data_IF_485390915856
#
_entry.id   IF_485390915856
#
_cell.length_a   1.000
_cell.length_b   1.000
_cell.length_c   1.000
_cell.angle_alpha   90.00
_cell.angle_beta   90.00
_cell.angle_gamma   90.00
#
_symmetry.space_group_name_H-M   'P 1'
#
loop_
_entity.id
_entity.type
_entity.pdbx_description
1 polymer ?
#
# COMPACT_ATOMS: atom_id res chain seq x y z
N UNK A 1 -40.49 -26.02 -9.32
CA UNK A 1 -38.95 -25.68 -9.77
C UNK A 1 -38.77 -25.48 -11.37
N UNK A 2 -38.77 -24.56 -12.17
CA UNK A 2 -38.48 -24.69 -13.51
C UNK A 2 -36.96 -25.36 -13.90
N UNK A 3 -36.90 -26.51 -14.77
CA UNK A 3 -35.41 -26.57 -15.32
C UNK A 3 -34.67 -25.45 -15.83
N UNK A 4 -35.61 -24.10 -16.35
CA UNK A 4 -34.76 -22.84 -16.77
C UNK A 4 -34.27 -22.12 -15.29
N UNK A 5 -34.90 -22.26 -14.27
CA UNK A 5 -34.45 -21.28 -12.80
C UNK A 5 -33.41 -22.49 -12.35
N UNK A 6 -33.10 -23.63 -12.63
CA UNK A 6 -31.73 -24.50 -12.48
C UNK A 6 -30.59 -24.09 -13.20
N UNK A 7 -30.83 -24.28 -14.94
CA UNK A 7 -30.01 -23.87 -15.19
C UNK A 7 -29.25 -22.50 -15.35
N UNK A 8 -30.22 -21.40 -14.73
CA UNK A 8 -29.84 -19.84 -14.81
C UNK A 8 -28.73 -20.21 -13.41
N UNK A 9 -29.11 -20.48 -12.34
CA UNK A 9 -28.38 -20.73 -11.55
C UNK A 9 -27.06 -21.26 -11.41
N UNK A 10 -26.87 -22.32 -12.13
CA UNK A 10 -25.39 -23.37 -12.51
C UNK A 10 -24.62 -22.60 -13.25
N UNK A 11 -25.24 -21.67 -14.13
CA UNK A 11 -24.12 -20.42 -14.89
C UNK A 11 -23.97 -19.54 -13.89
N UNK A 12 -24.74 -19.20 -13.34
CA UNK A 12 -24.68 -17.96 -13.17
C UNK A 12 -23.31 -18.40 -11.67
N UNK A 13 -24.00 -19.58 -10.97
CA UNK A 13 -22.92 -20.32 -10.16
C UNK A 13 -21.28 -20.60 -10.63
N UNK A 14 -21.48 -21.06 -11.64
CA UNK A 14 -20.39 -21.41 -12.55
C UNK A 14 -19.28 -20.00 -13.12
N UNK A 15 -19.77 -19.02 -13.41
CA UNK A 15 -19.31 -17.47 -13.69
C UNK A 15 -18.58 -17.09 -12.44
N UNK A 16 -19.24 -17.54 -11.09
CA UNK A 16 -18.43 -16.48 -10.08
C UNK A 16 -17.24 -17.46 -9.72
N UNK A 17 -17.09 -18.45 -10.42
CA UNK A 17 -15.82 -19.13 -9.72
C UNK A 17 -14.74 -19.22 -10.44
N UNK A 18 -14.70 -18.34 -11.45
CA UNK A 18 -13.82 -18.08 -12.66
C UNK A 18 -13.08 -17.03 -12.61
N UNK A 19 -13.49 -16.24 -11.86
CA UNK A 19 -12.61 -14.92 -11.08
C UNK A 19 -11.38 -14.98 -9.86
N UNK A 20 -10.79 -16.24 -9.47
CA UNK A 20 -9.61 -16.10 -8.60
C UNK A 20 -8.39 -16.01 -9.99
N UNK A 21 -8.28 -14.34 -9.19
CA UNK A 21 -7.01 -13.56 -9.42
C UNK A 21 -6.07 -13.98 -8.27
N UNK A 22 -5.05 -14.91 -8.92
CA UNK A 22 -4.20 -15.20 -7.94
C UNK A 22 -2.76 -13.79 -8.11
N UNK A 23 -2.90 -12.80 -7.31
CA UNK A 23 -1.90 -11.51 -7.07
C UNK A 23 -1.01 -12.24 -6.50
N UNK A 24 0.32 -12.09 -6.95
CA UNK A 24 1.93 -12.29 -6.42
C UNK A 24 1.72 -11.44 -5.62
N UNK A 25 2.73 -12.24 -4.10
CA UNK A 25 3.00 -11.24 -3.48
C UNK A 25 4.19 -11.87 -2.87
N UNK A 26 5.23 -11.12 -2.01
CA UNK A 26 6.48 -10.97 -1.65
C UNK A 26 6.29 -10.75 -0.32
N UNK A 27 6.95 -11.16 0.85
CA UNK A 27 7.21 -10.79 2.40
C UNK A 27 8.55 -10.33 2.29
N UNK A 28 8.66 -8.73 3.17
CA UNK A 28 10.07 -8.62 3.42
C UNK A 28 9.99 -8.35 5.06
N UNK A 29 10.70 -8.63 5.36
CA UNK A 29 10.89 -8.19 7.44
C UNK A 29 11.73 -7.00 7.54
N UNK A 30 11.24 -5.89 7.83
CA UNK A 30 11.93 -4.88 8.40
C UNK A 30 11.76 -4.61 9.96
N UNK A 31 12.91 -3.52 10.50
CA UNK A 31 12.66 -3.26 11.81
C UNK A 31 11.53 -3.35 13.02
N UNK A 32 10.47 -2.81 12.17
CA UNK A 32 9.58 -2.74 13.04
C UNK A 32 8.28 -3.73 12.83
N UNK A 33 8.42 -5.07 11.62
CA UNK A 33 8.32 -6.07 11.70
C UNK A 33 8.14 -6.82 9.94
N UNK A 34 7.03 -8.15 9.94
CA UNK A 34 7.24 -8.30 8.50
C UNK A 34 6.40 -7.73 7.74
N UNK A 35 6.38 -6.97 6.60
CA UNK A 35 5.22 -6.84 5.52
C UNK A 35 4.69 -7.60 4.47
N UNK A 36 3.91 -7.87 3.65
CA UNK A 36 4.02 -8.14 2.57
C UNK A 36 3.33 -7.24 1.34
N UNK A 37 4.04 -7.46 0.70
CA UNK A 37 3.48 -6.08 -0.54
C UNK A 37 3.42 -7.04 -2.00
N UNK A 38 3.27 -6.47 -2.92
CA UNK A 38 2.84 -6.97 -4.13
C UNK A 38 4.04 -7.27 -5.36
N UNK A 39 3.94 -8.35 -6.20
CA UNK A 39 4.73 -8.20 -7.49
C UNK A 39 4.05 -7.69 -8.54
N UNK A 40 4.17 -6.57 -9.23
CA UNK A 40 3.75 -5.77 -10.04
C UNK A 40 4.30 -5.54 -11.40
N UNK A 41 3.67 -5.22 -12.32
CA UNK A 41 4.61 -4.69 -13.50
C UNK A 41 4.22 -3.84 -14.33
N UNK A 42 5.10 -2.79 -14.63
CA UNK A 42 4.31 -1.52 -15.66
C UNK A 42 3.69 -1.81 -17.12
N UNK A 43 2.26 -0.71 -17.07
CA UNK A 43 1.78 -1.17 -18.16
C UNK A 43 2.60 -0.99 -19.75
N UNK A 44 3.69 -0.15 -19.76
CA UNK A 44 3.77 0.28 -20.91
C UNK A 44 5.28 -0.48 -21.40
N UNK A 45 6.37 -0.92 -20.61
CA UNK A 45 7.35 -1.58 -20.83
C UNK A 45 7.47 -2.88 -20.10
N UNK A 46 6.21 -3.44 -19.21
CA UNK A 46 6.06 -4.42 -18.45
C UNK A 46 7.38 -4.94 -17.81
N UNK A 47 7.46 -3.83 -17.02
CA UNK A 47 8.93 -3.72 -16.38
C UNK A 47 8.42 -4.56 -14.69
N UNK A 48 8.83 -5.44 -14.55
CA UNK A 48 8.66 -5.91 -13.02
C UNK A 48 8.73 -5.50 -11.99
N UNK A 49 8.40 -4.82 -11.05
CA UNK A 49 8.57 -4.11 -9.60
C UNK A 49 7.53 -4.58 -8.30
N UNK A 50 8.10 -4.33 -7.28
CA UNK A 50 8.01 -5.09 -5.94
C UNK A 50 7.22 -3.48 -5.13
N UNK A 51 5.58 -3.64 -4.57
CA UNK A 51 5.55 -2.18 -4.23
C UNK A 51 4.19 -3.17 -2.61
N UNK A 52 5.16 -2.10 -1.65
CA UNK A 52 4.50 -2.10 -0.33
C UNK A 52 3.83 -0.92 0.04
N UNK A 53 2.09 -0.78 -0.54
CA UNK A 53 1.27 0.27 0.38
C UNK A 53 1.04 0.00 1.30
N UNK A 54 0.79 1.24 2.29
CA UNK A 54 -0.23 1.82 3.23
C UNK A 54 0.51 1.09 4.39
N UNK A 55 1.99 1.52 4.58
CA UNK A 55 2.67 0.78 5.95
C UNK A 55 2.73 1.73 6.66
N UNK A 56 2.66 1.76 8.20
CA UNK A 56 2.16 2.89 9.23
C UNK A 56 3.54 3.50 9.85
N UNK A 57 3.78 4.61 9.40
CA UNK A 57 5.26 5.20 9.93
C UNK A 57 4.76 5.93 11.31
N UNK A 58 3.42 6.31 11.78
CA UNK A 58 3.60 7.09 12.94
C UNK A 58 2.13 6.65 13.50
N UNK A 59 1.65 6.78 14.69
CA UNK A 59 0.56 6.78 15.03
C UNK A 59 -0.31 7.55 14.68
N UNK A 60 -1.75 7.15 14.70
CA UNK A 60 -2.80 8.04 14.15
C UNK A 60 -3.13 9.58 14.84
N UNK A 61 -2.76 10.25 14.02
CA UNK A 61 -2.70 12.03 14.79
C UNK A 61 -4.15 12.38 15.10
N UNK A 62 -4.99 11.35 15.98
CA UNK A 62 -6.27 11.69 16.71
C UNK A 62 -6.41 11.75 18.08
N UNK A 63 -7.40 12.69 18.60
CA UNK A 63 -7.82 13.16 19.91
C UNK A 63 -6.14 13.29 20.49
N UNK A 64 -6.00 13.34 21.53
CA UNK A 64 -4.51 14.04 22.11
C UNK A 64 -3.63 14.10 21.69
N UNK A 65 -3.21 13.14 20.27
CA UNK A 65 -2.25 13.47 19.35
C UNK A 65 -2.44 14.36 18.46
N UNK A 66 -3.88 14.69 18.34
CA UNK A 66 -3.98 15.73 17.15
C UNK A 66 -2.90 17.50 17.52
N UNK A 67 -2.74 17.45 16.43
CA UNK A 67 -1.28 18.33 16.34
C UNK A 67 -0.39 18.64 17.36
N UNK A 68 -0.16 17.44 17.67
CA UNK A 68 0.96 17.16 17.90
C UNK A 68 2.20 16.42 17.12
N UNK A 69 3.40 16.26 17.60
CA UNK A 69 4.41 15.74 16.43
C UNK A 69 3.84 13.97 16.35
N UNK A 70 4.45 13.79 15.00
CA UNK A 70 4.02 12.48 15.30
C UNK A 70 4.97 11.53 16.11
N UNK A 71 3.68 10.35 16.70
CA UNK A 71 4.67 9.55 17.46
C UNK A 71 5.08 8.28 17.06
N UNK A 72 6.15 7.68 16.99
CA UNK A 72 6.23 6.12 16.56
C UNK A 72 5.43 4.99 16.30
N UNK A 73 5.29 4.37 15.67
CA UNK A 73 4.38 2.91 15.85
C UNK A 73 5.24 1.91 16.81
N UNK A 74 4.33 1.13 17.65
CA UNK A 74 4.97 0.16 18.28
C UNK A 74 5.02 -1.16 16.99
N UNK A 75 6.21 -2.34 16.86
CA UNK A 75 6.33 -3.15 16.12
C UNK A 75 5.56 -3.94 16.22
N UNK A 76 4.55 -4.36 15.25
CA UNK A 76 3.55 -5.39 14.97
C UNK A 76 4.01 -6.47 14.97
N UNK A 77 3.33 -7.56 15.75
CA UNK A 77 3.23 -9.13 15.25
C UNK A 77 2.88 -9.25 14.19
N UNK A 78 3.43 -10.23 13.66
CA UNK A 78 2.89 -11.48 12.13
C UNK A 78 3.74 -11.04 11.12
N UNK A 79 2.41 -10.80 9.84
CA UNK A 79 2.76 -10.04 8.88
C UNK A 79 1.47 -9.27 8.91
N UNK A 80 2.10 -7.95 8.15
CA UNK A 80 1.82 -6.51 8.16
C UNK A 80 0.90 -6.72 6.55
N UNK A 81 -0.68 -6.34 6.55
CA UNK A 81 -0.48 -6.64 5.20
C UNK A 81 -0.48 -5.09 4.09
N UNK A 82 0.58 -5.01 3.52
CA UNK A 82 0.71 -4.04 3.08
C UNK A 82 0.74 -3.79 1.41
N UNK A 83 -0.43 -4.05 0.63
CA UNK A 83 -0.23 -4.64 -0.69
C UNK A 83 -1.84 -3.62 -0.98
N UNK A 84 -2.33 -2.87 -0.18
CA UNK A 84 -3.26 -1.68 -1.21
C UNK A 84 -2.78 -0.32 0.22
N UNK A 85 -3.30 0.83 -1.05
CA UNK A 85 -2.96 2.21 -0.41
C UNK A 85 -4.11 2.19 0.71
N UNK A 86 -3.68 3.03 1.56
CA UNK A 86 -4.40 3.44 2.73
C UNK A 86 -4.90 4.71 2.79
N UNK A 87 -6.11 5.27 3.74
CA UNK A 87 -6.85 6.57 3.53
C UNK A 87 -6.40 7.93 3.36
N UNK A 88 -6.45 9.13 2.73
CA UNK A 88 -5.81 10.16 2.42
C UNK A 88 -6.01 10.90 3.78
N UNK A 89 -5.24 12.13 3.84
CA UNK A 89 -5.51 12.99 4.83
C UNK A 89 -6.32 13.70 4.33
N UNK A 90 -7.06 14.60 5.85
CA UNK A 90 -8.38 15.31 5.61
C UNK A 90 -7.70 16.67 5.05
N UNK A 91 -8.63 16.49 3.79
CA UNK A 91 -7.89 17.51 2.80
C UNK A 91 -9.23 18.30 2.01
N UNK A 92 -9.41 19.08 1.22
CA UNK A 92 -10.43 19.66 0.69
C UNK A 92 -10.44 18.89 -0.88
N UNK A 93 -11.42 17.82 -1.17
CA UNK A 93 -11.22 17.35 -2.31
C UNK A 93 -11.34 18.22 -4.14
N UNK A 94 -12.49 19.02 -3.70
CA UNK A 94 -12.53 19.88 -4.77
C UNK A 94 -11.21 21.35 -5.09
N UNK A 95 -10.10 20.82 -4.38
CA UNK A 95 -8.97 21.84 -4.54
C UNK A 95 -9.45 23.30 -3.76
N UNK A 96 -9.00 24.47 -4.80
CA UNK A 96 -9.26 25.71 -4.04
C UNK A 96 -10.89 26.23 -4.15
N UNK A 97 -11.67 26.00 -4.98
CA UNK A 97 -12.58 26.16 -5.49
C UNK A 97 -14.20 25.49 -5.01
N UNK A 98 -13.91 24.64 -4.11
CA UNK A 98 -15.10 23.74 -3.40
C UNK A 98 -15.08 23.62 -2.25
N UNK A 99 -16.09 22.92 -1.59
CA UNK A 99 -15.84 23.13 -0.26
C UNK A 99 -16.62 21.80 0.44
N UNK A 100 -16.13 21.21 -0.32
CA UNK A 100 -16.44 19.34 -0.43
C UNK A 100 -14.84 19.07 0.77
N UNK A 101 -14.77 18.37 1.47
CA UNK A 101 -13.86 17.54 2.61
C UNK A 101 -13.92 16.47 2.18
N UNK A 102 -13.43 15.56 2.11
CA UNK A 102 -12.42 14.24 2.39
C UNK A 102 -11.52 13.63 2.87
N UNK A 103 -10.93 12.40 3.32
CA UNK A 103 -10.14 11.51 3.90
C UNK A 103 -10.47 11.43 5.61
N UNK A 104 -9.22 11.05 5.96
CA UNK A 104 -9.38 10.80 7.77
C UNK A 104 -8.26 11.18 8.17
N UNK A 105 -8.23 11.22 9.91
CA UNK A 105 -7.41 11.62 10.60
C UNK A 105 -6.52 10.55 10.37
N UNK A 106 -6.30 9.42 10.60
CA UNK A 106 -5.80 8.30 10.43
C UNK A 106 -5.28 7.84 9.07
N UNK A 107 -4.16 8.83 8.80
CA UNK A 107 -3.79 8.69 7.15
C UNK A 107 -2.24 8.91 7.16
N UNK A 108 -1.34 8.53 8.37
CA UNK A 108 -0.13 8.60 8.57
C UNK A 108 1.02 7.59 7.96
N UNK A 109 0.53 6.90 7.11
CA UNK A 109 0.78 5.86 5.75
C UNK A 109 1.72 6.05 4.39
N UNK A 110 2.55 5.11 4.23
CA UNK A 110 3.77 5.69 2.91
C UNK A 110 3.65 4.64 2.37
N UNK A 111 3.57 4.46 0.95
CA UNK A 111 3.99 3.40 -0.31
C UNK A 111 5.32 3.76 -0.75
N UNK A 112 6.00 2.28 -0.72
CA UNK A 112 7.41 2.23 -1.52
C UNK A 112 7.36 1.04 -2.37
N UNK A 113 8.02 1.50 -3.98
CA UNK A 113 8.18 1.04 -5.18
C UNK A 113 9.64 1.16 -5.14
N UNK A 114 9.95 -0.24 -5.47
CA UNK A 114 11.63 -0.41 -5.92
C UNK A 114 11.67 -1.75 -6.73
N UNK A 115 12.45 -1.69 -7.81
CA UNK A 115 12.24 -2.71 -8.98
C UNK A 115 12.71 -3.97 -8.23
N UNK A 116 14.16 -3.96 -7.08
CA UNK A 116 14.25 -5.24 -6.44
C UNK A 116 14.70 -5.07 -5.30
N UNK A 117 13.98 -6.08 -4.69
CA UNK A 117 14.40 -6.39 -2.55
C UNK A 117 15.27 -7.41 -2.39
N UNK A 118 16.17 -7.70 -3.38
CA UNK A 118 17.61 -8.74 -3.22
C UNK A 118 18.88 -8.08 -2.76
N UNK A 119 18.57 -6.46 -2.63
CA UNK A 119 20.10 -5.78 -2.38
C UNK A 119 19.53 -4.74 -1.33
N UNK A 120 19.40 -5.11 0.15
CA UNK A 120 20.14 -4.21 1.13
C UNK A 120 21.56 -3.28 1.42
N UNK A 121 22.26 -4.26 0.26
CA UNK A 121 23.81 -3.07 0.16
C UNK A 121 24.23 -2.64 -1.12
N UNK A 122 23.14 -1.83 -1.38
CA UNK A 122 23.26 -0.88 -2.76
C UNK A 122 23.36 0.22 -2.17
N UNK A 123 25.05 1.05 -2.21
CA UNK A 123 24.81 2.46 -1.87
C UNK A 123 23.72 2.84 -2.63
N UNK A 124 23.11 3.66 -1.78
CA UNK A 124 21.95 4.69 -2.28
C UNK A 124 22.91 5.19 -3.70
N UNK A 125 22.34 5.22 -5.07
CA UNK A 125 23.21 5.90 -6.19
C UNK A 125 22.69 6.79 -6.14
N UNK A 126 24.21 7.75 -6.28
CA UNK A 126 24.23 9.02 -6.42
C UNK A 126 23.95 9.72 -7.86
N UNK A 127 22.36 9.52 -8.03
CA UNK A 127 21.62 9.78 -9.64
C UNK A 127 20.89 11.00 -9.14
N UNK A 128 21.64 11.96 -9.79
CA UNK A 128 20.89 13.40 -10.02
C UNK A 128 19.23 13.11 -10.27
N UNK A 129 18.32 12.98 -9.58
CA UNK A 129 16.75 13.36 -9.86
C UNK A 129 16.04 14.59 -8.83
N UNK A 130 15.95 15.36 -9.49
CA UNK A 130 15.66 17.11 -8.49
C UNK A 130 14.21 16.57 -8.28
N UNK A 131 13.82 15.91 -7.11
CA UNK A 131 12.85 15.55 -6.06
C UNK A 131 13.06 14.92 -4.74
N UNK A 132 14.20 15.64 -4.05
CA UNK A 132 13.43 15.21 -2.99
C UNK A 132 14.47 13.96 -2.36
N UNK A 133 15.34 13.26 -2.35
CA UNK A 133 15.87 12.16 -1.76
C UNK A 133 15.35 12.07 -0.23
N UNK A 134 14.40 11.05 -0.16
CA UNK A 134 13.92 10.35 1.58
C UNK A 134 14.77 9.78 1.87
N UNK A 135 15.72 9.84 2.30
CA UNK A 135 16.80 8.42 2.74
C UNK A 135 16.09 7.56 4.09
N UNK A 136 15.23 8.69 4.61
CA UNK A 136 14.75 7.58 5.60
C UNK A 136 13.73 6.32 4.96
N UNK A 137 13.05 6.49 3.54
CA UNK A 137 12.22 5.24 2.74
C UNK A 137 13.09 4.41 2.97
N UNK A 138 14.27 4.59 2.19
CA UNK A 138 15.31 3.18 1.59
C UNK A 138 15.70 2.48 3.09
N UNK A 139 16.19 3.21 4.21
CA UNK A 139 16.56 3.04 5.07
C UNK A 139 15.27 2.13 6.13
N UNK A 140 14.29 2.57 5.98
CA UNK A 140 13.17 1.51 6.69
C UNK A 140 12.79 0.47 5.96
N UNK A 141 13.14 0.12 5.21
CA UNK A 141 13.03 -1.21 4.08
C UNK A 141 14.43 -2.07 4.33
N UNK A 142 15.80 -1.57 4.62
CA UNK A 142 16.70 -1.15 4.95
C UNK A 142 17.44 -0.90 5.86
#
# INVERSE_FOLDING_TARGET
>A
MSKQTLLILVLCLGYQINLATCEETVELTIPDGTIRGQVNSTVRENVTFYSFRGIPYAQPPVGNLRFASPVKNSAWSGVYNATYDRSECYQNADGYLGFTFAGQEDCLYINVYTPDVSECNRPSSSGLDTWGNFPSVQQQLC
#
